data_IF_118978592523
#
_entry.id   IF_118978592523
#
_cell.length_a   1.000
_cell.length_b   1.000
_cell.length_c   1.000
_cell.angle_alpha   90.00
_cell.angle_beta   90.00
_cell.angle_gamma   90.00
#
_symmetry.space_group_name_H-M   'P 1'
#
loop_
_entity.id
_entity.type
_entity.pdbx_description
1 polymer ?
#
# COMPACT_ATOMS: atom_id res chain seq x y z
N UNK A 1 18.37 13.98 -10.32
CA UNK A 1 17.65 12.98 -10.32
C UNK A 1 16.65 12.71 -9.16
N UNK A 2 15.57 12.99 -9.15
CA UNK A 2 14.74 12.75 -8.47
C UNK A 2 13.91 11.13 -8.50
N UNK A 3 14.16 9.88 -8.00
CA UNK A 3 14.37 8.89 -7.42
C UNK A 3 12.65 8.82 -6.44
N UNK A 4 11.88 8.77 -6.71
CA UNK A 4 10.42 8.52 -5.65
C UNK A 4 10.44 6.88 -4.95
N UNK A 5 10.47 6.74 -3.75
CA UNK A 5 10.51 5.91 -3.21
C UNK A 5 9.48 4.87 -3.53
N UNK A 6 9.25 3.73 -3.87
CA UNK A 6 8.19 2.61 -3.90
C UNK A 6 7.52 2.96 -3.28
N UNK A 7 7.72 2.99 -1.75
CA UNK A 7 6.79 3.28 -1.01
C UNK A 7 5.54 4.58 -0.51
N UNK A 8 6.13 5.68 -1.43
CA UNK A 8 5.31 6.68 -1.46
C UNK A 8 4.22 6.68 -1.62
N UNK A 9 3.10 7.28 -0.92
CA UNK A 9 1.62 7.39 -1.22
C UNK A 9 1.65 8.34 -2.38
N UNK A 10 2.10 8.86 -3.16
CA UNK A 10 1.54 9.23 -4.46
C UNK A 10 2.97 9.03 -5.45
N UNK A 11 3.06 8.64 -6.92
CA UNK A 11 3.98 7.99 -7.23
C UNK A 11 3.89 9.88 -8.18
N UNK A 12 5.41 9.74 -8.39
CA UNK A 12 6.29 10.83 -9.05
C UNK A 12 6.64 10.34 -10.01
N UNK A 13 6.31 10.23 -11.13
CA UNK A 13 6.87 10.66 -12.86
C UNK A 13 5.73 10.12 -13.75
N UNK A 14 6.10 10.17 -15.08
CA UNK A 14 5.45 9.97 -16.46
C UNK A 14 5.91 8.20 -16.40
N UNK A 15 5.23 7.01 -16.18
CA UNK A 15 5.39 6.03 -16.69
C UNK A 15 5.29 5.98 -17.92
N UNK A 16 5.87 6.61 -18.89
CA UNK A 16 5.51 6.46 -20.26
C UNK A 16 5.46 4.82 -20.77
N UNK A 17 5.62 4.18 -20.40
CA UNK A 17 6.00 2.52 -20.54
C UNK A 17 4.62 1.52 -20.17
N UNK A 18 3.76 2.23 -19.52
CA UNK A 18 2.47 1.43 -18.26
C UNK A 18 1.77 1.04 -19.77
N UNK A 19 1.41 1.15 -21.14
CA UNK A 19 0.85 1.38 -22.15
C UNK A 19 1.63 1.29 -23.43
N UNK A 20 0.77 0.20 -24.01
CA UNK A 20 2.12 0.34 -25.40
C UNK A 20 0.88 1.31 -26.28
N UNK A 21 1.99 1.10 -27.86
CA UNK A 21 1.36 2.79 -28.54
C UNK A 21 -0.26 2.14 -29.32
N UNK A 22 -0.68 1.06 -29.19
CA UNK A 22 -1.51 0.34 -30.27
C UNK A 22 -2.69 -0.08 -29.36
N UNK A 23 -2.96 0.24 -27.67
CA UNK A 23 -3.63 0.11 -26.68
C UNK A 23 -4.64 1.50 -26.49
N UNK A 24 -5.59 1.24 -26.37
CA UNK A 24 -6.39 2.32 -26.06
C UNK A 24 -6.19 3.51 -25.13
N UNK A 25 -6.56 4.33 -25.85
CA UNK A 25 -5.87 5.44 -24.63
C UNK A 25 -6.86 5.72 -23.53
N UNK A 26 -6.60 5.47 -22.54
CA UNK A 26 -6.70 5.09 -20.79
C UNK A 26 -6.30 6.28 -19.98
N UNK A 27 -6.18 6.71 -19.31
CA UNK A 27 -5.85 7.50 -17.71
C UNK A 27 -5.91 6.97 -16.66
N UNK A 28 -5.35 6.43 -15.79
CA UNK A 28 -5.35 6.03 -14.39
C UNK A 28 -4.60 7.39 -13.45
N UNK A 29 -5.44 7.84 -12.54
CA UNK A 29 -5.41 8.91 -11.81
C UNK A 29 -5.86 8.24 -10.27
N UNK A 30 -4.59 8.20 -9.08
CA UNK A 30 -4.53 8.42 -8.37
C UNK A 30 -5.57 9.16 -6.94
N UNK A 31 -6.41 8.20 -6.39
CA UNK A 31 -7.43 9.04 -5.65
C UNK A 31 -6.98 8.85 -3.87
N UNK A 32 -7.79 10.40 -3.40
CA UNK A 32 -7.65 10.18 -1.83
C UNK A 32 -8.45 10.60 -1.29
N UNK A 33 -8.69 10.69 -0.21
CA UNK A 33 -9.93 10.90 0.59
C UNK A 33 -9.56 12.55 0.92
N UNK A 34 -10.65 13.23 1.26
CA UNK A 34 -10.31 15.00 1.64
C UNK A 34 -9.62 14.68 3.27
N UNK A 35 -8.43 15.30 3.25
CA UNK A 35 -7.79 15.21 4.62
C UNK A 35 -7.18 13.99 5.11
N UNK A 36 -6.96 13.14 3.82
CA UNK A 36 -6.09 12.07 3.98
C UNK A 36 -4.70 12.80 3.88
N UNK A 37 -3.84 11.92 4.69
CA UNK A 37 -2.11 12.14 4.73
C UNK A 37 -1.60 11.47 3.52
N UNK A 38 -1.43 12.41 2.69
CA UNK A 38 -0.23 12.09 1.46
C UNK A 38 1.18 12.12 1.72
N UNK A 39 1.86 10.79 2.11
CA UNK A 39 3.80 11.32 2.36
C UNK A 39 4.07 10.25 1.04
N UNK A 40 5.36 11.34 1.01
CA UNK A 40 6.05 11.04 -0.36
C UNK A 40 7.63 11.24 0.21
N UNK A 41 8.35 10.16 -0.27
CA UNK A 41 9.74 10.30 0.20
C UNK A 41 9.93 9.90 -1.31
N UNK A 42 11.42 10.69 -1.31
CA UNK A 42 12.55 10.30 -2.49
C UNK A 42 13.84 10.75 -2.22
N UNK A 43 14.88 10.22 -3.19
CA UNK A 43 15.89 10.41 -2.91
C UNK A 43 16.41 11.42 -3.94
N UNK A 44 16.88 12.43 -3.58
CA UNK A 44 17.92 13.19 -4.25
C UNK A 44 19.04 13.54 -3.98
N UNK A 45 19.36 14.08 -5.11
CA UNK A 45 21.11 14.73 -5.04
C UNK A 45 21.70 16.18 -4.80
N UNK A 46 20.33 17.32 -4.89
CA UNK A 46 20.68 18.77 -4.68
C UNK A 46 19.91 18.93 -3.10
N UNK A 47 20.21 19.95 -2.56
CA UNK A 47 19.44 20.94 -1.04
C UNK A 47 18.40 21.52 -1.43
N UNK A 48 18.06 22.01 -2.89
CA UNK A 48 16.72 22.96 -3.54
C UNK A 48 16.09 22.58 -3.85
N UNK A 49 15.15 21.20 -3.01
CA UNK A 49 14.23 21.06 -3.38
C UNK A 49 12.64 21.71 -3.30
N UNK A 50 11.82 21.96 -4.53
CA UNK A 50 10.41 23.09 -3.98
C UNK A 50 9.28 21.80 -4.15
N UNK A 51 8.10 22.04 -3.44
CA UNK A 51 6.86 20.86 -3.91
C UNK A 51 5.56 21.79 -3.56
N UNK A 52 5.00 21.37 -4.53
CA UNK A 52 3.40 22.21 -4.83
C UNK A 52 2.58 21.49 -5.40
N UNK A 53 1.08 21.95 -4.73
CA UNK A 53 0.20 21.75 -5.37
C UNK A 53 -0.93 22.32 -6.35
N UNK A 54 -1.28 22.32 -7.39
CA UNK A 54 -2.28 23.57 -8.15
C UNK A 54 -3.88 22.77 -8.01
N UNK A 55 -4.63 23.44 -7.89
CA UNK A 55 -5.88 23.29 -7.93
C UNK A 55 -6.18 23.66 -9.44
N UNK A 56 -7.35 23.04 -9.64
CA UNK A 56 -8.51 23.60 -11.08
C UNK A 56 -8.03 25.36 -11.47
N UNK A 57 -8.48 25.38 -10.27
CA UNK A 57 -8.72 27.23 -10.35
C UNK A 57 -7.46 28.08 -10.55
N UNK A 58 -5.92 27.02 -10.21
CA UNK A 58 -5.18 27.75 -11.41
C UNK A 58 -4.55 28.18 -9.48
N UNK A 59 -4.61 27.85 -8.24
CA UNK A 59 -4.07 28.50 -7.15
C UNK A 59 -2.98 27.31 -6.91
N UNK A 60 -1.70 28.18 -6.64
CA UNK A 60 -0.66 26.96 -6.25
C UNK A 60 -0.59 26.86 -4.56
N UNK A 61 -0.67 25.94 -4.01
CA UNK A 61 0.26 26.15 -2.44
C UNK A 61 1.24 25.38 -2.38
N UNK A 62 2.13 25.87 -1.93
CA UNK A 62 3.63 25.34 -1.34
C UNK A 62 3.55 24.59 -0.30
N UNK A 63 4.06 23.26 -0.48
CA UNK A 63 4.26 22.30 0.56
C UNK A 63 6.07 22.25 0.82
N UNK A 64 5.93 22.49 2.15
CA UNK A 64 7.38 22.21 2.98
C UNK A 64 7.51 20.16 2.72
N UNK A 65 9.09 20.57 2.35
CA UNK A 65 10.14 19.63 1.83
C UNK A 65 11.13 19.46 2.98
N UNK A 66 11.05 18.49 3.69
CA UNK A 66 11.89 18.56 4.66
C UNK A 66 13.39 17.35 4.51
N UNK A 67 14.51 17.33 4.84
CA UNK A 67 15.77 16.54 4.66
C UNK A 67 15.27 14.73 5.66
N UNK A 68 15.45 13.84 5.46
CA UNK A 68 15.07 13.30 6.79
C UNK A 68 16.05 12.45 6.95
N UNK A 69 17.49 12.34 6.26
CA UNK A 69 18.62 11.48 6.33
C UNK A 69 19.39 11.94 4.91
N UNK A 70 21.03 11.92 5.27
CA UNK A 70 21.94 11.98 4.50
C UNK A 70 22.97 10.72 4.50
N UNK A 71 22.88 10.12 3.33
CA UNK A 71 23.84 9.26 3.13
C UNK A 71 25.37 9.34 3.98
N UNK A 72 25.62 8.29 4.72
CA UNK A 72 27.05 8.24 5.52
C UNK A 72 28.16 7.88 4.63
N UNK A 73 29.12 8.71 3.85
CA UNK A 73 30.21 8.73 2.75
C UNK A 73 29.90 8.96 2.14
N UNK A 74 29.05 9.34 1.48
CA UNK A 74 28.16 10.39 0.37
C UNK A 74 27.16 11.26 0.55
N UNK A 75 28.03 12.17 0.87
CA UNK A 75 27.15 13.80 1.11
C UNK A 75 25.79 14.20 -0.18
N UNK A 76 26.23 13.50 -0.92
CA UNK A 76 25.37 14.30 -1.68
C UNK A 76 23.77 13.12 -1.83
N UNK A 77 23.83 12.30 -1.33
CA UNK A 77 22.45 11.20 -1.55
C UNK A 77 22.13 11.50 -0.08
N UNK A 78 20.46 12.18 -0.51
CA UNK A 78 19.81 12.93 0.60
C UNK A 78 18.47 12.15 0.03
N UNK A 79 17.79 11.80 1.24
CA UNK A 79 16.33 11.56 1.40
C UNK A 79 16.12 12.69 2.26
N UNK A 80 14.39 12.91 1.56
CA UNK A 80 13.49 13.91 1.58
C UNK A 80 12.02 13.71 1.73
N UNK A 81 11.43 14.14 2.03
CA UNK A 81 10.33 13.58 2.82
C UNK A 81 9.32 14.87 2.87
N UNK A 82 7.88 14.85 2.12
CA UNK A 82 6.95 15.93 2.11
C UNK A 82 5.70 14.97 2.28
N UNK A 83 4.99 15.84 3.04
CA UNK A 83 3.55 15.37 4.07
C UNK A 83 2.88 16.85 3.64
N UNK A 84 1.47 16.50 2.95
CA UNK A 84 0.53 17.41 3.15
C UNK A 84 -0.83 16.31 3.23
N UNK A 85 -1.86 17.24 2.95
CA UNK A 85 -3.44 16.81 3.07
C UNK A 85 -4.10 18.10 2.35
N UNK A 86 -5.09 17.39 1.51
CA UNK A 86 -5.48 18.37 0.63
C UNK A 86 -7.41 18.16 1.37
N UNK A 87 -8.27 19.81 1.43
CA UNK A 87 -9.06 19.50 2.44
C UNK A 87 -10.56 20.38 1.60
N UNK A 88 -10.49 20.06 0.16
CA UNK A 88 -11.49 20.31 -0.63
C UNK A 88 -11.23 19.27 -2.07
N UNK A 89 -12.34 18.45 -2.60
CA UNK A 89 -12.57 17.91 -3.58
C UNK A 89 -12.12 18.61 -5.21
N UNK A 90 -11.72 17.74 -5.46
CA UNK A 90 -11.31 18.21 -7.29
C UNK A 90 -10.24 17.35 -7.39
N UNK A 91 -9.74 18.12 -8.78
CA UNK A 91 -8.22 17.33 -9.31
C UNK A 91 -6.94 18.58 -9.27
N UNK A 92 -6.00 17.75 -8.36
CA UNK A 92 -5.30 18.50 -8.47
C UNK A 92 -3.63 17.76 -9.04
N UNK A 93 -3.06 18.90 -9.12
CA UNK A 93 -1.75 18.55 -10.24
C UNK A 93 -0.04 18.57 -8.94
N UNK A 94 0.21 17.60 -8.38
CA UNK A 94 1.49 18.19 -7.34
C UNK A 94 2.31 18.13 -8.53
N UNK A 95 3.38 18.99 -8.72
CA UNK A 95 5.07 19.34 -8.96
C UNK A 95 5.76 19.66 -7.88
N UNK A 96 7.36 18.87 -8.06
CA UNK A 96 8.27 18.65 -7.46
C UNK A 96 9.54 19.14 -8.00
N UNK A 97 9.70 19.53 -7.92
CA UNK A 97 11.72 20.59 -8.67
C UNK A 97 12.76 20.55 -7.93
N UNK A 98 14.05 20.29 -8.49
CA UNK A 98 14.89 20.93 -7.68
C UNK A 98 15.63 22.59 -8.57
N UNK A 99 14.83 22.73 -9.67
CA UNK A 99 15.14 23.91 -10.54
C UNK A 99 15.88 23.21 -11.65
N UNK A 100 16.39 22.11 -11.87
CA UNK A 100 17.08 21.11 -13.22
C UNK A 100 15.69 20.24 -13.54
N UNK A 101 15.03 19.14 -12.39
CA UNK A 101 14.06 18.22 -13.03
C UNK A 101 13.30 18.59 -12.33
N UNK A 102 11.63 17.84 -12.48
CA UNK A 102 10.44 18.89 -12.49
C UNK A 102 9.99 17.03 -13.03
N UNK A 103 9.15 16.80 -11.62
CA UNK A 103 8.83 15.68 -11.55
C UNK A 103 7.04 16.33 -11.13
N UNK A 104 5.86 15.91 -11.93
CA UNK A 104 4.63 15.91 -11.93
C UNK A 104 3.58 14.95 -11.96
N UNK A 105 2.66 14.87 -11.55
CA UNK A 105 1.70 13.93 -11.64
C UNK A 105 0.81 14.51 -11.41
N UNK A 106 -1.05 13.57 -11.41
CA UNK A 106 -2.10 14.07 -11.15
C UNK A 106 -2.38 13.14 -10.18
N UNK A 107 -3.38 14.11 -9.28
CA UNK A 107 -4.32 13.08 -8.06
C UNK A 107 -5.29 13.63 -8.22
N UNK A 108 -6.64 13.12 -7.41
CA UNK A 108 -7.77 13.46 -7.52
C UNK A 108 -8.30 13.26 -5.98
N UNK A 109 -8.76 14.12 -5.49
CA UNK A 109 -9.65 14.07 -3.96
C UNK A 109 -10.76 14.11 -3.99
N UNK A 110 -11.69 12.85 -3.38
CA UNK A 110 -12.87 12.48 -3.28
C UNK A 110 -13.39 13.15 -2.11
N UNK A 111 -14.49 13.00 -1.84
CA UNK A 111 -15.46 12.81 -0.29
C UNK A 111 -15.51 11.63 -0.05
N UNK A 112 -16.10 11.24 1.38
CA UNK A 112 -15.67 9.82 1.86
C UNK A 112 -17.04 9.34 1.57
N UNK A 113 -18.27 9.43 0.71
CA UNK A 113 -18.97 8.80 0.32
C UNK A 113 -18.70 8.37 -0.82
N UNK A 114 -18.14 9.20 -1.81
CA UNK A 114 -17.61 8.48 -3.42
C UNK A 114 -16.37 7.34 -3.69
N UNK A 115 -16.19 6.87 -2.28
CA UNK A 115 -15.24 6.01 -2.10
C UNK A 115 -15.35 4.82 -1.62
N UNK A 116 -16.77 4.21 -1.94
CA UNK A 116 -17.44 2.63 -1.36
C UNK A 116 -16.71 1.58 -2.12
N UNK A 117 -16.14 2.45 -3.48
CA UNK A 117 -15.23 1.02 -3.92
C UNK A 117 -13.89 0.84 -4.08
N UNK A 118 -13.49 1.95 -2.83
CA UNK A 118 -11.95 1.77 -2.78
C UNK A 118 -11.66 1.03 -1.65
N UNK A 119 -10.47 0.61 -1.46
CA UNK A 119 -9.65 0.12 0.20
C UNK A 119 -8.45 1.40 -0.34
N UNK A 120 -8.57 1.61 1.17
CA UNK A 120 -7.22 2.18 2.21
C UNK A 120 -5.96 1.58 2.74
N UNK A 121 -5.20 0.91 1.94
CA UNK A 121 -3.98 0.31 1.99
C UNK A 121 -3.24 1.36 3.05
N UNK A 122 -3.22 0.85 4.15
CA UNK A 122 -2.16 1.50 5.36
C UNK A 122 -1.13 0.69 5.63
N UNK A 123 0.43 0.94 5.27
CA UNK A 123 1.54 0.33 6.00
C UNK A 123 2.79 1.06 6.11
N UNK A 124 3.46 -0.15 7.21
CA UNK A 124 4.87 0.55 7.82
C UNK A 124 5.45 -0.86 7.72
N UNK A 125 7.11 -0.61 8.29
CA UNK A 125 7.88 -1.29 8.51
C UNK A 125 8.56 -1.23 10.31
N UNK A 126 9.42 -2.65 10.77
CA UNK A 126 9.68 -2.50 11.46
C UNK A 126 11.29 -2.06 11.99
N UNK A 127 11.72 -1.79 10.60
CA UNK A 127 13.12 -1.45 10.40
C UNK A 127 12.98 -0.16 8.73
N UNK A 128 13.50 0.69 8.99
CA UNK A 128 14.46 1.20 8.33
C UNK A 128 15.00 0.87 6.89
N UNK A 129 14.21 -0.07 5.41
CA UNK A 129 14.70 -0.54 4.27
C UNK A 129 14.16 -0.42 3.07
N UNK A 130 14.99 -0.96 2.41
CA UNK A 130 14.16 -0.53 1.46
C UNK A 130 14.54 0.44 0.21
N UNK A 131 15.50 1.55 0.66
CA UNK A 131 15.63 3.53 0.85
C UNK A 131 14.90 3.93 1.05
N UNK A 132 13.69 3.22 2.35
CA UNK A 132 12.39 4.11 2.66
C UNK A 132 12.96 4.18 3.98
N UNK A 133 12.41 5.36 4.81
CA UNK A 133 12.60 5.64 6.42
C UNK A 133 11.00 5.65 6.82
N UNK A 134 11.06 4.37 7.68
CA UNK A 134 9.31 4.00 7.95
C UNK A 134 9.73 4.32 9.88
N UNK A 135 10.63 4.90 10.58
CA UNK A 135 11.18 5.06 11.46
C UNK A 135 11.78 5.72 11.38
N UNK A 136 11.17 7.20 12.10
CA UNK A 136 11.80 9.02 12.31
C UNK A 136 12.92 8.41 13.24
N UNK A 137 14.07 9.49 13.93
CA UNK A 137 15.28 9.63 14.57
C UNK A 137 14.57 9.69 16.05
N UNK A 138 13.22 9.79 16.16
CA UNK A 138 12.59 10.29 17.31
C UNK A 138 12.25 8.87 17.80
N UNK A 139 11.93 7.76 17.24
CA UNK A 139 11.43 7.00 17.30
C UNK A 139 9.70 6.64 16.67
N UNK A 140 9.32 7.86 15.80
CA UNK A 140 8.28 7.95 15.43
C UNK A 140 7.79 7.21 14.50
N UNK A 141 6.51 6.32 14.52
CA UNK A 141 6.71 5.58 13.47
C UNK A 141 6.08 6.08 11.96
N UNK A 142 6.19 6.20 10.96
CA UNK A 142 5.59 6.91 9.58
C UNK A 142 4.84 5.66 8.62
N UNK A 143 3.48 5.93 8.75
CA UNK A 143 2.67 5.53 8.19
C UNK A 143 2.12 5.70 6.71
N UNK A 144 2.73 5.16 5.78
CA UNK A 144 1.98 5.27 4.38
C UNK A 144 0.92 4.85 4.33
N UNK A 145 0.22 5.71 3.54
CA UNK A 145 -1.40 5.53 2.70
C UNK A 145 -1.88 5.42 1.36
N UNK A 146 -1.95 4.46 0.74
CA UNK A 146 -2.13 3.83 -0.42
C UNK A 146 -3.69 3.54 -0.67
N UNK A 147 -4.42 4.17 -1.51
CA UNK A 147 -5.63 3.98 -1.65
C UNK A 147 -5.90 3.35 -3.39
N UNK A 148 -6.78 2.50 -3.21
CA UNK A 148 -7.10 1.51 -4.99
C UNK A 148 -8.48 1.61 -5.03
N UNK A 149 -8.94 1.42 -6.17
CA UNK A 149 -10.05 1.25 -6.36
C UNK A 149 -9.79 -0.95 -6.31
N UNK A 150 -11.01 -1.15 -5.33
CA UNK A 150 -10.91 -2.50 -5.21
C UNK A 150 -11.56 -2.98 -3.69
N UNK A 151 -11.40 -4.03 -3.12
CA UNK A 151 -12.41 -4.92 -2.08
C UNK A 151 -11.95 -6.29 -1.87
N UNK A 152 -12.63 -6.78 -0.88
CA UNK A 152 -13.26 -7.78 -0.89
C UNK A 152 -14.30 -8.45 -1.32
N UNK A 153 -14.68 -9.35 -2.04
CA UNK A 153 -15.88 -9.60 -2.19
C UNK A 153 -16.43 -10.95 -1.83
N UNK A 154 -17.37 -10.88 -1.30
CA UNK A 154 -18.20 -11.99 -0.50
C UNK A 154 -17.94 -13.52 -0.28
N UNK A 155 -17.76 -13.80 -1.95
CA UNK A 155 -17.24 -15.13 -2.87
C UNK A 155 -15.27 -15.48 -2.55
N UNK A 156 -15.26 -14.46 -2.30
CA UNK A 156 -13.78 -14.38 -2.87
C UNK A 156 -12.72 -14.91 -1.42
N UNK A 157 -13.28 -16.14 -1.10
CA UNK A 157 -12.54 -16.72 0.17
C UNK A 157 -12.23 -18.16 0.14
N UNK A 158 -11.32 -18.37 0.60
CA UNK A 158 -11.03 -20.16 0.29
C UNK A 158 -10.99 -20.44 1.92
N UNK A 159 -11.23 -21.38 2.17
CA UNK A 159 -11.09 -22.31 3.74
C UNK A 159 -9.59 -23.30 3.43
N UNK A 160 -9.16 -23.13 4.02
CA UNK A 160 -7.56 -23.73 4.67
C UNK A 160 -7.27 -24.28 6.00
N UNK A 161 -6.68 -25.08 5.89
CA UNK A 161 -6.22 -25.80 7.05
C UNK A 161 -4.63 -26.42 7.46
N UNK A 162 -4.17 -25.17 8.34
CA UNK A 162 -2.60 -25.91 8.52
C UNK A 162 -2.66 -27.08 9.43
N UNK A 163 -1.70 -27.89 9.04
CA UNK A 163 -1.76 -29.49 10.06
C UNK A 163 -0.76 -29.70 10.33
N UNK A 164 -0.30 -30.42 11.32
CA UNK A 164 1.24 -31.34 11.44
C UNK A 164 0.51 -32.51 11.99
N UNK A 165 1.13 -33.60 11.24
CA UNK A 165 0.70 -34.83 11.28
C UNK A 165 2.36 -35.96 11.60
N UNK A 166 2.35 -36.72 12.16
CA UNK A 166 3.69 -37.53 12.22
C UNK A 166 3.30 -39.41 11.82
N UNK A 167 4.20 -39.56 11.09
CA UNK A 167 3.94 -41.37 11.43
C UNK A 167 4.58 -42.35 12.81
N UNK A 168 3.57 -43.42 12.99
CA UNK A 168 4.65 -44.11 13.89
C UNK A 168 5.47 -45.13 12.96
N UNK A 169 6.05 -45.84 14.16
CA UNK A 169 6.98 -46.98 13.24
C UNK A 169 6.58 -48.18 12.69
N UNK A 170 4.65 -48.10 12.52
CA UNK A 170 4.01 -49.45 11.78
C UNK A 170 3.25 -48.31 10.34
N UNK A 171 3.77 -46.65 10.33
CA UNK A 171 3.53 -46.46 8.63
C UNK A 171 2.54 -45.55 9.45
N UNK A 172 1.34 -46.06 10.31
CA UNK A 172 0.20 -45.09 10.42
C UNK A 172 0.51 -43.57 10.84
N UNK A 173 -0.38 -42.58 10.55
CA UNK A 173 -0.51 -41.36 10.15
C UNK A 173 -1.28 -40.70 11.78
N UNK A 174 -0.80 -40.22 12.46
CA UNK A 174 -1.52 -39.54 13.67
C UNK A 174 -1.08 -37.69 13.06
N UNK A 175 -2.75 -37.25 13.86
CA UNK A 175 -2.56 -35.77 13.68
C UNK A 175 -1.70 -35.14 15.08
N UNK A 176 -0.98 -33.96 14.97
CA UNK A 176 -0.68 -33.79 16.39
C UNK A 176 -1.47 -32.19 16.52
N UNK A 177 -1.76 -30.99 15.16
CA UNK A 177 -2.04 -29.86 15.46
C UNK A 177 -2.76 -30.03 14.31
N UNK A 178 -3.94 -28.89 14.03
CA UNK A 178 -4.53 -28.26 12.93
C UNK A 178 -5.72 -27.37 13.43
N UNK A 179 -5.80 -26.26 12.71
CA UNK A 179 -6.04 -24.93 12.83
C UNK A 179 -6.35 -24.93 11.34
N UNK A 180 -8.27 -24.53 11.65
CA UNK A 180 -8.44 -24.03 10.09
C UNK A 180 -8.35 -22.40 10.11
N UNK A 181 -8.11 -21.77 9.38
CA UNK A 181 -8.27 -20.76 8.86
C UNK A 181 -8.61 -20.56 7.52
N UNK A 182 -9.03 -18.57 7.00
CA UNK A 182 -9.86 -18.36 5.79
C UNK A 182 -9.03 -17.49 5.29
N UNK A 183 -8.38 -17.75 3.81
CA UNK A 183 -7.81 -16.75 3.03
C UNK A 183 -8.97 -15.91 2.03
N UNK A 184 -8.33 -14.90 2.17
CA UNK A 184 -9.38 -13.86 1.56
C UNK A 184 -8.96 -13.14 0.08
N UNK A 185 -9.36 -13.36 -0.84
CA UNK A 185 -8.95 -12.46 -1.83
C UNK A 185 -9.12 -10.89 -1.80
N UNK A 186 -7.78 -10.32 -2.04
CA UNK A 186 -8.21 -8.69 -2.07
C UNK A 186 -7.88 -8.67 -3.63
N UNK A 187 -9.34 -8.46 -4.37
CA UNK A 187 -9.34 -7.74 -5.49
C UNK A 187 -9.04 -6.27 -5.97
N UNK A 188 -8.31 -6.15 -6.82
CA UNK A 188 -7.65 -4.73 -7.15
C UNK A 188 -7.89 -4.06 -8.62
N UNK A 189 -8.53 -3.14 -8.74
CA UNK A 189 -9.04 -1.94 -10.10
C UNK A 189 -10.05 -2.61 -10.59
N UNK A 190 -11.02 -3.93 -9.71
CA UNK A 190 -12.22 -4.23 -10.31
C UNK A 190 -12.53 -4.23 -11.69
N UNK A 191 -13.64 -3.21 -12.27
CA UNK A 191 -14.25 -3.38 -13.32
C UNK A 191 -13.11 -2.21 -14.69
N UNK A 192 -12.73 -1.31 -13.72
CA UNK A 192 -11.80 -0.14 -14.18
C UNK A 192 -10.50 -0.48 -14.47
N UNK A 193 -9.96 -1.47 -13.72
CA UNK A 193 -8.54 -2.05 -13.44
C UNK A 193 -7.63 -0.83 -13.15
N UNK A 194 -6.40 -1.37 -13.13
CA UNK A 194 -5.26 -0.55 -12.61
C UNK A 194 -4.04 -0.88 -13.75
N UNK A 195 -2.88 0.10 -13.60
CA UNK A 195 -2.05 -0.04 -14.39
C UNK A 195 -0.99 -0.58 -13.86
N UNK A 196 -0.11 -1.67 -14.73
CA UNK A 196 0.81 -2.34 -14.15
C UNK A 196 1.87 -2.09 -12.57
N UNK A 197 2.09 -0.95 -12.69
CA UNK A 197 2.56 -0.34 -11.32
C UNK A 197 2.08 -0.64 -10.32
N UNK A 198 0.57 -0.16 -10.17
CA UNK A 198 -0.78 -0.11 -9.25
C UNK A 198 0.19 -1.75 -8.44
N UNK A 199 -0.29 -3.30 -9.61
CA UNK A 199 -0.20 -4.34 -8.45
C UNK A 199 1.37 -4.17 -8.39
N UNK A 200 2.49 -3.99 -9.10
CA UNK A 200 3.37 -4.38 -8.39
C UNK A 200 4.06 -3.41 -7.28
N UNK A 201 3.49 -2.02 -7.12
CA UNK A 201 3.61 -1.19 -5.56
C UNK A 201 3.06 -1.63 -4.52
N UNK A 202 1.74 -2.66 -4.88
CA UNK A 202 0.99 -3.68 -3.79
C UNK A 202 1.75 -4.57 -3.46
N UNK A 203 2.27 -5.23 -4.41
CA UNK A 203 2.90 -6.72 -3.62
C UNK A 203 4.37 -6.25 -3.75
N UNK A 204 4.81 -4.90 -3.51
CA UNK A 204 5.65 -4.46 -2.80
C UNK A 204 5.55 -4.11 -1.49
N UNK A 205 4.87 -3.30 -1.14
CA UNK A 205 3.79 -3.26 0.45
C UNK A 205 3.59 -4.82 0.82
N UNK A 206 3.02 -5.45 0.18
CA UNK A 206 3.25 -6.75 0.93
C UNK A 206 4.51 -7.75 1.50
N UNK A 207 5.65 -7.02 0.99
CA UNK A 207 6.93 -7.20 1.52
C UNK A 207 7.17 -6.80 3.19
N UNK A 208 6.43 -5.58 3.20
CA UNK A 208 6.75 -4.80 4.83
C UNK A 208 5.99 -6.04 5.79
N UNK A 209 6.23 -4.95 7.16
CA UNK A 209 5.95 -5.80 8.58
C UNK A 209 4.30 -5.75 9.05
N UNK A 210 4.37 -4.45 8.55
CA UNK A 210 2.70 -4.32 9.04
C UNK A 210 1.84 -3.10 8.35
N UNK A 211 0.89 -4.07 7.86
CA UNK A 211 -0.27 -3.33 6.45
C UNK A 211 -1.20 -3.63 7.66
N UNK A 212 -2.15 -2.86 7.00
CA UNK A 212 -3.85 -2.95 7.26
C UNK A 212 -4.62 -2.60 6.06
N UNK A 213 -5.77 -2.97 5.85
CA UNK A 213 -6.63 -2.64 5.08
C UNK A 213 -7.77 -2.31 5.39
N UNK A 214 -8.39 -1.12 5.02
CA UNK A 214 -9.45 -0.45 5.34
C UNK A 214 -9.46 -0.39 7.46
N UNK A 215 -8.07 -0.97 8.23
CA UNK A 215 -7.89 -0.37 8.95
C UNK A 215 -8.03 -1.91 9.67
N UNK A 216 -7.69 -3.07 8.83
CA UNK A 216 -7.81 -4.43 9.53
C UNK A 216 -6.80 -5.12 9.33
N UNK A 217 -5.45 -5.39 10.30
CA UNK A 217 -4.12 -6.04 9.86
C UNK A 217 -4.37 -7.10 9.03
N UNK A 218 -3.47 -7.17 7.62
CA UNK A 218 -3.47 -7.94 6.54
C UNK A 218 -2.50 -8.67 5.94
N UNK A 219 -1.74 -9.75 6.18
CA UNK A 219 -0.63 -10.66 5.85
C UNK A 219 -0.89 -11.40 4.93
N UNK A 220 0.17 -11.00 3.25
CA UNK A 220 -0.07 -12.40 2.31
C UNK A 220 -0.11 -13.71 2.82
N UNK A 221 -1.30 -14.04 2.17
CA UNK A 221 -1.33 -15.33 2.66
C UNK A 221 0.10 -16.49 1.80
N UNK A 222 0.93 -16.93 3.32
CA UNK A 222 2.36 -17.80 2.60
C UNK A 222 3.21 -17.26 1.63
N UNK A 223 3.55 -18.08 0.38
CA UNK A 223 3.98 -17.59 -0.90
C UNK A 223 3.48 -17.38 -1.92
N UNK A 224 2.06 -17.05 -1.83
CA UNK A 224 0.85 -17.02 -2.85
C UNK A 224 1.66 -15.52 -3.79
N UNK A 225 1.38 -15.88 -5.32
CA UNK A 225 2.14 -15.44 -6.03
C UNK A 225 0.74 -14.49 -6.82
N UNK A 226 0.53 -12.86 -7.01
CA UNK A 226 -0.56 -12.38 -7.43
C UNK A 226 -1.06 -12.56 -8.41
N UNK A 227 -2.30 -12.80 -8.82
CA UNK A 227 -2.69 -13.16 -10.28
C UNK A 227 -3.56 -11.86 -10.92
N UNK A 228 -2.93 -12.05 -12.08
CA UNK A 228 -3.66 -10.79 -13.17
C UNK A 228 -4.65 -11.56 -14.34
N UNK A 229 -5.42 -10.67 -13.82
CA UNK A 229 -6.61 -10.89 -15.32
C UNK A 229 -6.78 -9.58 -16.44
N UNK A 230 -6.77 -9.89 -17.81
CA UNK A 230 -6.90 -9.17 -18.60
C UNK A 230 -8.70 -8.66 -18.62
N UNK A 231 -9.15 -7.19 -18.87
CA UNK A 231 -10.28 -6.85 -18.73
C UNK A 231 -11.14 -6.97 -20.24
N UNK A 232 -10.02 -6.99 -21.44
CA UNK A 232 -10.23 -6.70 -22.50
C UNK A 232 -9.45 -6.87 -22.87
N UNK A 233 -9.55 -7.50 -24.87
CA UNK A 233 -8.20 -7.31 -25.79
C UNK A 233 -8.33 -5.41 -25.90
N UNK A 234 -6.83 -5.16 -25.84
CA UNK A 234 -6.36 -3.85 -26.23
C UNK A 234 -6.59 -2.82 -25.40
N UNK A 235 -6.96 -3.56 -23.68
CA UNK A 235 -7.49 -2.46 -22.78
C UNK A 235 -6.12 -2.66 -22.16
N UNK A 236 -5.50 -1.32 -21.48
CA UNK A 236 -4.07 -1.44 -21.05
C UNK A 236 -4.35 -1.33 -19.10
N UNK A 237 -5.81 -1.59 -18.82
CA UNK A 237 -5.60 -1.69 -16.96
C UNK A 237 -6.10 -3.14 -16.86
N UNK A 238 -5.16 -3.26 -15.97
CA UNK A 238 -5.92 -5.34 -15.70
C UNK A 238 -6.24 -4.87 -13.74
N UNK A 239 -6.54 -6.25 -13.43
CA UNK A 239 -7.42 -7.04 -12.41
C UNK A 239 -6.18 -7.13 -11.33
N UNK A 240 -6.18 -7.10 -10.40
CA UNK A 240 -5.27 -7.58 -9.96
C UNK A 240 -5.55 -8.38 -8.04
N UNK A 241 -4.98 -9.88 -8.17
CA UNK A 241 -5.83 -10.61 -7.21
C UNK A 241 -4.64 -10.90 -6.25
N UNK A 242 -5.10 -10.77 -4.91
CA UNK A 242 -4.01 -11.17 -3.56
C UNK A 242 -4.48 -11.88 -2.83
N UNK A 243 -3.88 -13.25 -2.67
CA UNK A 243 -4.63 -14.23 -2.12
C UNK A 243 -3.76 -13.17 -0.12
N UNK A 244 -4.87 -13.10 0.57
CA UNK A 244 -3.98 -12.72 1.87
C UNK A 244 -4.59 -13.18 3.11
N UNK A 245 -3.93 -13.32 4.42
CA UNK A 245 -5.01 -13.57 5.70
C UNK A 245 -5.41 -12.66 6.97
N UNK A 246 -6.55 -12.22 6.95
CA UNK A 246 -6.84 -11.06 7.70
C UNK A 246 -7.44 -11.97 9.32
N UNK A 247 -7.22 -11.27 10.43
CA UNK A 247 -7.60 -11.90 11.46
C UNK A 247 -9.14 -12.51 11.53
N UNK A 248 -9.55 -13.35 12.58
CA UNK A 248 -10.93 -14.05 12.85
C UNK A 248 -11.96 -12.50 12.57
N UNK A 249 -13.20 -13.00 12.45
CA UNK A 249 -14.22 -11.78 12.06
C UNK A 249 -14.51 -11.29 13.94
N UNK A 250 -14.50 -12.52 15.15
CA UNK A 250 -14.11 -12.28 16.81
C UNK A 250 -13.24 -11.14 16.43
N UNK A 251 -11.94 -10.59 16.47
CA UNK A 251 -11.02 -10.36 16.73
C UNK A 251 -11.04 -8.77 15.76
N UNK A 252 -11.70 -9.12 14.48
CA UNK A 252 -11.66 -7.26 13.87
C UNK A 252 -12.85 -7.18 14.52
N UNK A 253 -13.94 -7.75 14.80
CA UNK A 253 -15.12 -6.33 16.24
C UNK A 253 -14.76 -6.82 17.43
N UNK A 254 -13.78 -7.29 18.00
CA UNK A 254 -13.50 -6.69 19.32
C UNK A 254 -12.50 -5.82 19.46
N UNK A 255 -12.81 -4.73 20.13
CA UNK A 255 -12.11 -3.57 20.62
C UNK A 255 -10.58 -3.77 20.93
N UNK A 256 -10.36 -5.18 21.13
CA UNK A 256 -9.26 -5.35 21.91
C UNK A 256 -8.31 -6.45 21.62
N UNK A 257 -6.97 -5.79 21.15
CA UNK A 257 -6.14 -6.67 20.36
C UNK A 257 -5.20 -7.37 21.64
N UNK A 258 -5.89 -9.05 21.72
CA UNK A 258 -5.40 -10.09 22.68
C UNK A 258 -4.16 -10.38 21.89
N UNK A 259 -3.17 -9.73 21.84
CA UNK A 259 -1.56 -10.56 21.91
C UNK A 259 -1.88 -11.40 22.88
N UNK A 260 -2.12 -12.79 22.31
CA UNK A 260 -2.03 -14.01 23.30
C UNK A 260 -0.95 -14.10 23.98
N UNK A 261 -0.31 -13.46 25.16
CA UNK A 261 0.70 -13.81 25.78
C UNK A 261 0.19 -13.83 27.07
N UNK A 262 -1.39 -13.77 27.42
CA UNK A 262 -1.71 -13.90 28.66
C UNK A 262 -1.55 -15.57 28.98
N UNK A 263 -0.25 -15.58 29.63
CA UNK A 263 -0.04 -16.77 30.90
C UNK A 263 -0.89 -17.49 31.92
N UNK A 264 -2.15 -16.27 32.15
CA UNK A 264 -3.01 -16.89 33.42
C UNK A 264 -4.36 -17.43 32.50
N UNK A 265 -4.56 -18.53 31.91
CA UNK A 265 -5.19 -19.52 31.33
C UNK A 265 -5.00 -20.56 32.44
N UNK A 266 -5.75 -20.15 33.76
CA UNK A 266 -5.99 -21.05 34.87
C UNK A 266 -7.22 -22.01 34.45
N UNK A 267 -7.10 -23.34 33.98
CA UNK A 267 -8.35 -24.45 34.21
C UNK A 267 -9.83 -24.06 34.50
N UNK A 268 -10.48 -24.29 32.90
CA UNK A 268 -11.68 -25.14 33.00
C UNK A 268 -12.44 -24.43 31.47
N UNK A 269 -12.37 -25.53 30.72
CA UNK A 269 -13.60 -25.56 29.64
C UNK A 269 -14.33 -27.09 30.03
N UNK A 270 -15.57 -27.02 30.25
CA UNK A 270 -16.41 -28.33 30.31
C UNK A 270 -16.91 -28.52 28.87
#
# INVERSE_FOLDING_TARGET
>A
MIVNSKFSSLYLGRKEYWKTPFEQDVCYIQKFAINEEIRIQFKGLSSNFSAKYINYDGIETIVNVELIYIMPGNDSERIYEVVFSINKEGLYIFTLTNGYEEASTELFILKKEELENTVLISYTHRHNEYNTFFYGNNGDRKIFNFRVDGGFYPGDKKQAVDNEMFRDQRYYPHQLSSNAYEISILTIGTKQGVPVWVGNKINHIFNLSDIAIDGVETVRSEASIPTIEHIADYYPLYVFKFDVEQPDEDRIYSSKSYRVFDTTYDNTFN
#
